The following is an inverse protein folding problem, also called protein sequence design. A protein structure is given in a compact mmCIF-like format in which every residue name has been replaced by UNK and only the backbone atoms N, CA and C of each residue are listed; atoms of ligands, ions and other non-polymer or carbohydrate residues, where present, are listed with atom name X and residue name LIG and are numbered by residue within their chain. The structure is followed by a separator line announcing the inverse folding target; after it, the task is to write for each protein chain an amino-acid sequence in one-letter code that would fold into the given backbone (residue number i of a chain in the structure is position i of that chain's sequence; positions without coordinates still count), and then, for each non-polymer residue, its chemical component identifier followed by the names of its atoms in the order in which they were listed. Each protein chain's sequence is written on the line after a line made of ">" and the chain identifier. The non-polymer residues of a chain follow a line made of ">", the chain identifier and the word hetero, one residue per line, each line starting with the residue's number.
data_IF_734117976546
#
_entry.id   IF_734117976546
#
_cell.length_a   1.000
_cell.length_b   1.000
_cell.length_c   1.000
_cell.angle_alpha   90.00
_cell.angle_beta   90.00
_cell.angle_gamma   90.00
#
_symmetry.space_group_name_H-M   'P 1'
#
loop_
_entity.id
_entity.type
_entity.pdbx_description
1 polymer ?
#
# COMPACT_ATOMS: atom_id res chain seq x y z
N UNK A 1 -11.56 -23.04 -26.19
CA UNK A 1 -11.46 -22.70 -27.16
C UNK A 1 -10.18 -21.14 -26.36
N UNK A 2 -8.75 -21.22 -27.27
CA UNK A 2 -7.75 -20.24 -27.01
C UNK A 2 -8.32 -19.08 -26.51
N UNK A 3 -7.59 -18.88 -25.73
CA UNK A 3 -8.35 -16.99 -25.20
C UNK A 3 -7.32 -15.99 -26.02
N UNK A 4 -8.51 -15.21 -27.09
CA UNK A 4 -8.22 -14.31 -27.71
C UNK A 4 -7.23 -13.39 -27.73
N UNK A 5 -6.31 -12.76 -28.49
CA UNK A 5 -4.72 -12.12 -28.09
C UNK A 5 -5.40 -10.57 -28.15
N UNK A 6 -6.86 -10.39 -29.37
CA UNK A 6 -7.40 -9.26 -28.97
C UNK A 6 -8.60 -8.97 -28.34
N UNK A 7 -8.60 -9.90 -27.13
CA UNK A 7 -9.77 -9.61 -25.69
C UNK A 7 -9.17 -8.39 -25.19
N UNK A 8 -10.19 -7.42 -24.87
CA UNK A 8 -10.20 -6.37 -23.93
C UNK A 8 -11.11 -6.44 -22.71
N UNK A 9 -10.89 -6.12 -21.73
CA UNK A 9 -11.54 -5.40 -20.76
C UNK A 9 -12.53 -4.66 -21.13
N UNK A 10 -14.12 -4.60 -20.31
CA UNK A 10 -15.16 -3.38 -20.66
C UNK A 10 -15.34 -2.17 -19.83
N UNK A 11 -14.30 -1.71 -20.36
CA UNK A 11 -13.74 -0.22 -19.55
C UNK A 11 -15.05 0.49 -19.21
N UNK A 12 -15.64 0.67 -19.62
CA UNK A 12 -17.27 1.50 -19.50
C UNK A 12 -17.89 0.45 -18.17
N UNK A 13 -18.14 -0.42 -17.89
CA UNK A 13 -18.09 -1.00 -16.89
C UNK A 13 -17.14 -1.26 -15.29
N UNK A 14 -15.91 -1.13 -16.16
CA UNK A 14 -15.34 -0.54 -15.04
C UNK A 14 -14.51 0.34 -14.49
N UNK A 15 -15.39 1.42 -14.90
CA UNK A 15 -15.42 2.72 -14.28
C UNK A 15 -16.87 2.90 -13.75
N UNK A 16 -17.55 2.59 -14.60
CA UNK A 16 -18.66 2.53 -13.78
C UNK A 16 -18.36 1.68 -12.22
N UNK A 17 -17.68 1.05 -12.09
CA UNK A 17 -17.70 -0.08 -11.01
C UNK A 17 -16.67 1.40 -9.57
N UNK A 18 -15.61 1.70 -10.33
CA UNK A 18 -14.87 2.68 -9.43
C UNK A 18 -15.56 4.26 -9.34
N UNK A 19 -16.99 4.74 -10.06
CA UNK A 19 -17.56 5.68 -9.92
C UNK A 19 -18.48 5.15 -8.67
N UNK A 20 -18.85 4.04 -8.49
CA UNK A 20 -19.65 3.73 -7.81
C UNK A 20 -19.08 3.34 -6.90
N UNK A 21 -17.69 2.77 -6.32
CA UNK A 21 -17.07 2.82 -5.12
C UNK A 21 -16.85 4.03 -4.62
N UNK A 22 -16.66 5.02 -5.35
CA UNK A 22 -16.15 6.68 -5.08
C UNK A 22 -17.17 7.22 -4.07
N UNK A 23 -18.69 6.75 -4.52
CA UNK A 23 -19.90 6.86 -3.61
C UNK A 23 -20.10 7.00 -1.96
N UNK A 24 -18.93 6.15 -1.55
CA UNK A 24 -18.55 5.20 -0.35
C UNK A 24 -17.38 5.86 0.44
N UNK A 25 -17.67 6.55 1.63
CA UNK A 25 -16.67 7.31 2.48
C UNK A 25 -16.31 8.57 1.37
N UNK A 26 -17.03 9.32 1.20
CA UNK A 26 -16.82 10.66 0.50
C UNK A 26 -15.86 11.39 1.95
N UNK A 27 -14.71 12.07 1.41
CA UNK A 27 -13.91 12.77 2.45
C UNK A 27 -14.22 14.70 1.81
N UNK A 28 -13.01 15.46 1.45
CA UNK A 28 -13.00 16.60 0.73
C UNK A 28 -13.85 16.49 -0.50
N UNK A 29 -14.25 17.47 -1.08
CA UNK A 29 -14.81 17.33 -2.50
C UNK A 29 -13.69 16.59 -3.08
N UNK A 30 -14.23 15.60 -3.73
CA UNK A 30 -12.99 15.15 -4.71
C UNK A 30 -12.53 13.94 -3.92
N UNK A 31 -12.32 13.86 -3.13
CA UNK A 31 -11.63 13.19 -2.42
C UNK A 31 -12.53 11.75 -0.89
N UNK A 32 -11.94 10.74 -0.70
CA UNK A 32 -12.31 9.46 -0.02
C UNK A 32 -11.03 9.76 1.55
N UNK A 33 -12.38 9.18 2.42
CA UNK A 33 -11.92 9.40 3.87
C UNK A 33 -12.48 7.90 4.45
N UNK A 34 -12.04 6.70 3.74
CA UNK A 34 -12.80 5.46 4.08
C UNK A 34 -11.55 4.69 5.00
N UNK A 35 -11.36 4.90 5.83
CA UNK A 35 -10.29 4.56 7.09
C UNK A 35 -10.68 2.86 7.07
N UNK A 36 -9.45 2.16 6.85
CA UNK A 36 -9.68 0.94 7.43
C UNK A 36 -10.86 0.35 8.76
N UNK A 37 -11.77 -0.63 8.93
CA UNK A 37 -12.64 -0.82 9.89
C UNK A 37 -13.42 0.12 10.07
N UNK A 38 -13.42 1.42 9.40
CA UNK A 38 -14.99 2.48 10.00
C UNK A 38 -15.92 1.63 8.64
N UNK A 39 -17.44 2.65 9.50
CA UNK A 39 -18.55 2.05 8.66
C UNK A 39 -18.71 2.08 7.23
N UNK A 40 -17.80 3.20 6.63
CA UNK A 40 -17.33 3.66 5.64
C UNK A 40 -16.53 2.08 4.70
N UNK A 41 -16.02 1.65 5.38
CA UNK A 41 -15.27 0.55 4.88
C UNK A 41 -16.11 -0.61 4.82
N UNK A 42 -16.60 -0.63 6.07
CA UNK A 42 -17.83 -1.59 5.82
C UNK A 42 -18.75 -1.48 4.36
N UNK A 43 -19.36 -0.78 4.84
CA UNK A 43 -19.96 -0.44 3.18
C UNK A 43 -19.74 -0.89 1.67
N UNK A 44 -18.16 -0.21 1.71
CA UNK A 44 -17.51 -0.70 0.67
C UNK A 44 -17.08 -2.15 0.26
N UNK A 45 -16.94 -3.06 1.64
CA UNK A 45 -16.43 -4.40 1.54
C UNK A 45 -17.76 -5.48 1.28
N UNK A 46 -18.96 -4.65 1.92
CA UNK A 46 -20.48 -5.18 1.67
C UNK A 46 -20.75 -5.20 0.07
N UNK A 47 -20.69 -3.81 -0.49
CA UNK A 47 -20.57 -3.64 -2.15
C UNK A 47 -19.68 -4.54 -2.83
N UNK A 48 -18.41 -4.82 -2.55
CA UNK A 48 -17.37 -5.50 -3.10
C UNK A 48 -17.74 -6.65 -2.76
N UNK A 49 -18.47 -7.40 -1.95
CA UNK A 49 -18.72 -8.48 -1.42
C UNK A 49 -20.05 -8.86 -2.95
N UNK A 50 -20.87 -8.08 -2.94
CA UNK A 50 -22.18 -8.29 -3.82
C UNK A 50 -21.65 -8.29 -5.09
N UNK A 51 -20.60 -7.40 -5.69
CA UNK A 51 -20.61 -7.60 -6.78
C UNK A 51 -19.39 -9.12 -7.05
N UNK A 52 -18.58 -9.74 -6.22
CA UNK A 52 -17.92 -10.65 -6.39
C UNK A 52 -18.98 -11.68 -6.51
N UNK A 53 -20.02 -12.13 -5.96
CA UNK A 53 -20.82 -12.98 -5.79
C UNK A 53 -21.76 -13.07 -7.10
N UNK A 54 -22.14 -11.60 -7.73
CA UNK A 54 -23.18 -11.12 -8.57
C UNK A 54 -22.18 -12.02 -9.96
N UNK A 55 -20.64 -12.08 -9.85
CA UNK A 55 -19.85 -12.50 -10.74
C UNK A 55 -19.74 -13.64 -10.51
N UNK A 56 -19.98 -14.66 -9.69
CA UNK A 56 -20.48 -16.44 -9.76
C UNK A 56 -19.16 -16.18 -8.59
N UNK A 57 -18.35 -15.98 -8.05
CA UNK A 57 -17.42 -15.92 -7.28
C UNK A 57 -17.60 -16.75 -5.93
N UNK A 58 -17.10 -17.69 -5.35
CA UNK A 58 -17.10 -18.34 -3.78
C UNK A 58 -16.10 -17.00 -2.94
N UNK A 59 -16.86 -16.41 -1.70
CA UNK A 59 -16.13 -15.39 -0.85
C UNK A 59 -15.83 -16.09 0.42
N UNK A 60 -14.66 -16.11 0.53
CA UNK A 60 -13.97 -16.03 1.59
C UNK A 60 -13.66 -14.89 2.62
N UNK A 61 -13.65 -14.79 4.38
CA UNK A 61 -13.04 -13.56 4.61
C UNK A 61 -12.24 -14.43 5.72
N UNK A 62 -11.41 -13.72 5.87
CA UNK A 62 -10.09 -14.00 7.23
C UNK A 62 -9.68 -13.62 8.59
N UNK A 63 -8.78 -14.09 9.23
CA UNK A 63 -9.28 -13.46 10.91
C UNK A 63 -8.80 -12.00 11.08
N UNK A 64 -8.20 -11.12 9.91
CA UNK A 64 -7.62 -9.97 9.85
C UNK A 64 -8.96 -9.07 8.85
N UNK A 65 -9.84 -9.72 8.49
CA UNK A 65 -10.86 -9.10 7.41
C UNK A 65 -10.43 -9.27 6.38
N UNK A 66 -9.52 -9.39 5.54
CA UNK A 66 -9.22 -9.94 4.89
C UNK A 66 -10.00 -10.82 3.45
N UNK A 67 -10.60 -10.08 1.66
CA UNK A 67 -11.69 -10.84 1.49
C UNK A 67 -10.99 -11.84 0.43
N UNK A 68 -11.27 -12.74 -0.06
CA UNK A 68 -10.68 -13.64 -0.72
C UNK A 68 -11.86 -14.36 -1.94
N UNK A 69 -12.02 -13.62 -3.07
CA UNK A 69 -12.82 -14.01 -3.79
C UNK A 69 -12.62 -14.88 -4.89
N UNK A 70 -12.80 -15.97 -4.91
CA UNK A 70 -12.45 -17.47 -5.67
C UNK A 70 -13.59 -17.71 -6.73
N UNK A 71 -12.64 -18.02 -8.19
CA UNK A 71 -13.58 -18.09 -9.22
C UNK A 71 -12.44 -19.66 -9.76
N UNK A 72 -13.02 -20.62 -9.52
CA UNK A 72 -12.96 -21.93 -9.86
C UNK A 72 -12.32 -22.02 -11.35
N UNK A 73 -11.13 -22.81 -11.48
CA UNK A 73 -10.83 -23.46 -12.69
C UNK A 73 -11.17 -24.81 -13.03
N UNK A 74 -10.76 -25.33 -14.34
CA UNK A 74 -10.98 -26.49 -14.66
C UNK A 74 -10.14 -27.67 -13.75
N UNK A 75 -9.14 -27.18 -12.97
CA UNK A 75 -8.29 -28.04 -12.33
C UNK A 75 -8.44 -27.10 -11.29
N UNK A 76 -9.26 -27.22 -9.64
CA UNK A 76 -8.97 -26.89 -8.60
C UNK A 76 -7.95 -26.99 -7.59
N UNK A 77 -7.75 -28.29 -8.27
CA UNK A 77 -6.40 -28.57 -7.03
C UNK A 77 -4.92 -28.09 -7.63
N UNK A 78 -5.14 -27.37 -8.64
CA UNK A 78 -3.71 -26.53 -8.55
C UNK A 78 -3.91 -24.86 -7.87
N UNK A 79 -2.53 -24.36 -7.23
CA UNK A 79 -2.19 -23.22 -6.74
C UNK A 79 -2.78 -22.19 -7.92
N UNK A 80 -3.63 -21.12 -7.47
CA UNK A 80 -4.36 -20.15 -7.47
C UNK A 80 -3.21 -19.01 -8.23
N UNK A 81 -4.16 -18.57 -9.13
CA UNK A 81 -2.87 -16.75 -9.57
C UNK A 81 -4.12 -15.87 -8.78
N UNK A 82 -3.57 -15.52 -7.68
CA UNK A 82 -4.13 -14.00 -7.04
C UNK A 82 -3.90 -12.61 -8.31
N UNK A 83 -4.48 -11.88 -7.85
CA UNK A 83 -4.77 -10.38 -8.00
C UNK A 83 -5.48 -9.78 -6.95
N UNK A 84 -4.17 -8.49 -6.53
CA UNK A 84 -4.81 -8.08 -5.25
C UNK A 84 -4.39 -6.86 -5.17
N UNK A 85 -4.98 -6.02 -4.18
CA UNK A 85 -4.79 -4.88 -4.07
C UNK A 85 -5.59 -4.27 -2.39
N UNK A 86 -5.57 -3.37 -2.24
CA UNK A 86 -7.14 -2.87 -0.94
C UNK A 86 -8.10 -1.51 -1.50
N UNK A 87 -8.79 -2.00 -0.30
CA UNK A 87 -10.05 -0.99 0.02
C UNK A 87 -10.07 0.04 0.16
N UNK A 88 -9.03 -0.04 1.52
CA UNK A 88 -9.40 1.14 2.84
C UNK A 88 -8.27 2.05 2.07
N UNK A 89 -8.92 3.95 2.52
CA UNK A 89 -7.56 4.85 2.15
C UNK A 89 -7.43 5.62 3.06
N UNK A 90 -6.05 6.61 2.68
CA UNK A 90 -5.93 7.21 3.53
C UNK A 90 -6.99 8.80 4.06
N UNK A 91 -6.59 9.50 4.77
CA UNK A 91 -6.83 10.70 5.31
C UNK A 91 -7.17 11.76 4.16
N UNK A 92 -8.44 12.00 3.66
CA UNK A 92 -8.62 12.54 1.82
C UNK A 92 -7.47 11.79 1.10
N UNK A 93 -7.50 10.62 0.85
CA UNK A 93 -7.02 9.83 -0.14
C UNK A 93 -7.80 10.40 -1.76
N UNK A 94 -7.24 9.64 -2.41
CA UNK A 94 -7.91 9.79 -3.67
C UNK A 94 -9.20 8.39 -4.31
N UNK A 95 -9.62 8.15 -5.34
CA UNK A 95 -10.44 7.29 -5.71
C UNK A 95 -10.13 5.71 -6.05
N UNK A 96 -8.57 6.16 -6.67
CA UNK A 96 -8.25 5.07 -7.92
C UNK A 96 -7.33 4.17 -7.31
N UNK A 97 -6.55 4.76 -5.79
CA UNK A 97 -5.42 4.14 -5.11
C UNK A 97 -5.98 3.05 -4.35
N UNK A 98 -5.35 1.65 -4.40
CA UNK A 98 -5.28 0.50 -4.02
C UNK A 98 -6.64 0.10 -4.63
N UNK A 99 -7.90 0.50 -4.83
CA UNK A 99 -9.11 0.34 -5.37
C UNK A 99 -9.07 -0.11 -6.78
N UNK A 100 -8.37 0.54 -7.56
CA UNK A 100 -8.43 0.22 -8.89
C UNK A 100 -7.67 -1.13 -9.34
N UNK A 101 -7.09 -1.39 -8.36
CA UNK A 101 -6.77 -2.94 -8.37
C UNK A 101 -6.80 -4.13 -7.48
N UNK A 102 -8.20 -3.85 -6.70
CA UNK A 102 -8.94 -4.93 -6.83
C UNK A 102 -10.02 -5.21 -7.64
N UNK A 103 -10.61 -3.90 -7.96
CA UNK A 103 -11.26 -3.89 -8.84
C UNK A 103 -11.14 -4.14 -10.73
N UNK A 104 -9.92 -4.10 -10.55
CA UNK A 104 -8.98 -4.86 -12.06
C UNK A 104 -9.66 -6.30 -12.12
N UNK A 105 -9.11 -6.99 -10.95
CA UNK A 105 -9.64 -8.62 -10.43
C UNK A 105 -11.01 -8.73 -10.77
N UNK A 106 -12.03 -8.33 -10.02
CA UNK A 106 -12.89 -8.25 -10.54
C UNK A 106 -13.45 -7.96 -12.09
N UNK A 107 -12.82 -7.14 -13.01
CA UNK A 107 -12.99 -6.66 -14.47
C UNK A 107 -12.56 -7.95 -14.73
N UNK A 108 -11.48 -8.24 -14.37
CA UNK A 108 -10.67 -9.53 -15.61
C UNK A 108 -11.64 -10.56 -15.15
N UNK A 109 -12.18 -11.05 -13.91
CA UNK A 109 -13.19 -12.37 -13.55
C UNK A 109 -14.24 -12.09 -14.44
N UNK A 110 -14.86 -11.31 -14.05
CA UNK A 110 -16.47 -10.50 -15.46
C UNK A 110 -16.10 -10.77 -16.72
N UNK A 111 -15.11 -10.42 -17.24
CA UNK A 111 -14.43 -10.51 -18.71
C UNK A 111 -14.50 -11.98 -19.27
N UNK A 112 -14.17 -12.86 -18.20
CA UNK A 112 -14.21 -14.32 -18.51
C UNK A 112 -15.40 -14.93 -18.83
N UNK A 113 -16.72 -14.53 -17.87
CA UNK A 113 -17.19 -15.11 -17.42
C UNK A 113 -17.99 -14.85 -18.87
N UNK A 114 -18.07 -13.50 -19.66
CA UNK A 114 -19.05 -13.00 -21.04
C UNK A 114 -18.43 -13.47 -21.85
N UNK A 115 -16.97 -14.16 -21.78
CA UNK A 115 -16.21 -15.01 -23.31
C UNK A 115 -16.78 -16.29 -22.55
N UNK A 116 -17.23 -16.74 -21.70
CA UNK A 116 -17.36 -18.56 -20.98
C UNK A 116 -16.07 -18.86 -21.11
N UNK A 117 -15.06 -18.03 -21.01
CA UNK A 117 -13.54 -18.94 -20.60
C UNK A 117 -13.00 -19.36 -19.45
N UNK A 118 -13.13 -20.43 -19.01
CA UNK A 118 -12.59 -20.96 -17.85
C UNK A 118 -10.98 -21.51 -18.08
N UNK A 119 -10.19 -20.46 -17.19
CA UNK A 119 -8.88 -21.30 -16.79
C UNK A 119 -8.39 -22.17 -16.50
N UNK A 120 -7.23 -23.03 -16.32
CA UNK A 120 -7.07 -23.81 -15.84
C UNK A 120 -6.93 -24.15 -14.55
N UNK A 121 -6.06 -23.03 -13.88
CA UNK A 121 -6.23 -23.13 -12.31
C UNK A 121 -7.11 -22.20 -12.05
N UNK A 122 -7.50 -21.66 -10.62
CA UNK A 122 -8.33 -21.08 -9.86
C UNK A 122 -7.63 -19.51 -10.64
N UNK A 123 -8.57 -18.24 -10.18
CA UNK A 123 -8.31 -17.20 -9.92
C UNK A 123 -8.72 -16.40 -8.66
N UNK A 124 -8.15 -15.91 -7.73
CA UNK A 124 -8.20 -15.12 -6.70
C UNK A 124 -7.93 -13.74 -6.51
N UNK A 125 -9.23 -13.55 -6.23
CA UNK A 125 -9.48 -11.20 -6.04
C UNK A 125 -9.21 -11.85 -4.55
N UNK A 126 -7.97 -10.59 -4.00
CA UNK A 126 -8.13 -10.27 -2.21
C UNK A 126 -7.96 -9.05 -2.45
N UNK A 127 -8.78 -8.33 -1.37
CA UNK A 127 -8.81 -7.07 -0.72
C UNK A 127 -8.19 -7.43 0.77
N UNK A 128 -6.97 -6.27 0.48
CA UNK A 128 -6.19 -6.63 1.75
C UNK A 128 -6.44 -5.89 2.99
N UNK A 129 -6.55 -5.84 3.75
CA UNK A 129 -7.13 -5.19 5.27
C UNK A 129 -6.17 -4.22 5.52
N UNK A 130 -6.24 -2.89 5.93
CA UNK A 130 -5.39 -2.02 6.32
C UNK A 130 -4.02 -2.06 5.78
N UNK A 131 -4.00 -1.65 4.49
CA UNK A 131 -2.58 -1.88 3.45
C UNK A 131 -2.25 -0.22 4.20
N UNK A 132 -3.09 0.74 3.79
CA UNK A 132 -2.35 2.17 3.88
C UNK A 132 -2.08 2.83 5.39
N UNK A 133 -2.28 1.97 6.41
CA UNK A 133 -2.22 1.88 7.48
C UNK A 133 -2.24 3.29 8.32
N UNK A 134 -3.39 4.01 8.16
CA UNK A 134 -3.80 5.19 7.96
C UNK A 134 -4.82 5.26 9.28
N UNK A 135 -5.54 4.33 9.55
CA UNK A 135 -5.98 4.10 11.17
C UNK A 135 -5.50 3.48 11.96
N UNK A 136 -4.77 2.55 11.83
CA UNK A 136 -3.95 1.29 12.14
C UNK A 136 -2.33 1.29 12.22
N UNK A 137 -1.74 1.89 12.44
CA UNK A 137 -0.03 1.66 12.11
C UNK A 137 0.59 0.49 12.50
N UNK A 138 1.40 -0.12 12.06
CA UNK A 138 2.17 -0.04 10.19
C UNK A 138 1.09 -0.13 9.44
N UNK A 139 1.58 0.29 8.13
CA UNK A 139 0.77 -0.33 6.68
C UNK A 139 0.71 -2.01 6.61
N UNK A 140 0.14 -2.56 5.65
CA UNK A 140 0.13 -3.63 4.78
C UNK A 140 0.42 -5.04 5.98
N UNK A 141 -0.79 -4.66 7.03
CA UNK A 141 -0.52 -5.67 8.50
C UNK A 141 -1.06 -7.08 7.73
N UNK A 142 -2.13 -7.13 7.10
CA UNK A 142 -3.01 -8.34 6.66
C UNK A 142 -1.54 -9.13 5.42
N UNK A 143 -1.72 -8.42 4.42
CA UNK A 143 -0.43 -9.06 3.88
C UNK A 143 0.95 -9.49 4.58
N UNK A 144 1.13 -9.37 5.34
CA UNK A 144 2.33 -9.57 6.58
C UNK A 144 1.84 -10.14 7.22
N UNK A 145 0.91 -10.48 8.05
CA UNK A 145 0.34 -11.58 8.81
C UNK A 145 0.27 -12.92 7.88
N UNK A 146 -0.19 -12.61 6.58
CA UNK A 146 -0.86 -13.82 5.58
C UNK A 146 1.09 -14.28 5.56
N UNK A 147 1.55 -13.51 5.00
CA UNK A 147 3.05 -14.60 4.70
C UNK A 147 3.83 -14.63 5.77
N UNK A 148 3.30 -13.93 7.08
CA UNK A 148 3.78 -14.56 8.68
C UNK A 148 5.28 -13.61 9.07
N UNK A 149 5.24 -12.54 8.47
CA UNK A 149 5.88 -11.38 9.15
C UNK A 149 5.29 -10.85 10.29
N UNK A 150 4.07 -10.71 10.35
CA UNK A 150 3.27 -10.58 11.59
C UNK A 150 2.37 -11.56 12.55
N UNK A 151 2.23 -11.54 13.74
CA UNK A 151 1.58 -12.22 14.04
C UNK A 151 -0.57 -11.58 14.37
N UNK A 152 -1.41 -12.54 13.96
CA UNK A 152 -2.45 -11.93 14.33
C UNK A 152 -2.92 -11.65 15.06
N UNK A 153 -2.80 -12.32 16.63
CA UNK A 153 -2.89 -11.37 17.83
C UNK A 153 -2.58 -10.02 17.87
N UNK A 154 -0.84 -9.94 17.32
CA UNK A 154 -0.33 -8.62 17.93
C UNK A 154 -1.10 -7.73 16.47
N UNK A 155 -1.49 -8.32 15.58
CA UNK A 155 -2.66 -7.32 14.36
C UNK A 155 -4.02 -6.61 15.40
N UNK A 156 -4.43 -7.76 16.34
CA UNK A 156 -5.62 -7.36 16.83
C UNK A 156 -5.65 -6.44 18.02
N UNK A 157 -4.55 -6.76 18.83
CA UNK A 157 -3.88 -5.10 19.61
C UNK A 157 -3.69 -3.99 19.35
N UNK A 158 -3.33 -3.60 18.02
CA UNK A 158 -3.21 -2.16 17.64
C UNK A 158 -4.64 -1.22 17.54
N UNK A 159 -3.70 -0.32 18.14
CA UNK A 159 -4.49 0.56 18.46
C UNK A 159 -4.61 2.43 17.99
N UNK A 160 -5.62 2.35 17.21
CA UNK A 160 -5.54 3.81 16.23
C UNK A 160 -5.56 5.35 17.18
N UNK A 161 -5.10 6.21 16.54
CA UNK A 161 -4.87 7.42 17.37
C UNK A 161 -6.07 7.67 18.25
N UNK A 162 -7.82 7.55 17.49
CA UNK A 162 -8.84 7.64 18.62
C UNK A 162 -9.13 6.80 19.90
N UNK A 163 -8.25 5.57 19.78
CA UNK A 163 -7.85 4.96 21.15
C UNK A 163 -8.66 3.76 20.86
N UNK A 164 -9.66 3.41 19.17
CA UNK A 164 -10.11 2.07 19.33
C UNK A 164 -9.01 1.26 18.88
N UNK A 165 -9.68 -0.13 19.14
CA UNK A 165 -8.39 -1.24 19.09
C UNK A 165 -9.07 -2.37 17.99
N UNK A 166 -7.96 -2.94 17.01
CA UNK A 166 -7.90 -3.23 15.59
C UNK A 166 -9.51 -4.80 16.15
N UNK A 167 -9.03 -5.48 16.89
CA UNK A 167 -9.96 -6.83 16.76
C UNK A 167 -11.30 -6.29 17.46
N UNK A 168 -11.89 -5.37 18.32
CA UNK A 168 -13.08 -4.72 18.38
C UNK A 168 -13.66 -3.95 17.48
N UNK A 169 -12.97 -3.27 16.40
CA UNK A 169 -13.35 -2.85 15.11
C UNK A 169 -14.24 -3.99 13.90
N UNK A 170 -12.48 -4.80 14.13
CA UNK A 170 -13.07 -5.79 13.34
C UNK A 170 -14.42 -6.76 13.41
N UNK A 171 -14.13 -7.20 14.72
CA UNK A 171 -15.79 -7.47 14.95
C UNK A 171 -17.21 -6.64 14.99
N UNK A 172 -16.86 -5.43 15.28
CA UNK A 172 -18.44 -4.74 15.64
C UNK A 172 -18.34 -4.26 13.71
N UNK A 173 -17.70 -4.14 12.98
CA UNK A 173 -18.08 -4.38 11.53
C UNK A 173 -18.67 -5.38 10.77
N UNK A 174 -18.30 -6.32 11.65
CA UNK A 174 -18.64 -8.11 11.22
C UNK A 174 -18.28 -8.71 10.58
N UNK A 175 -16.69 -8.02 9.97
CA UNK A 175 -16.10 -8.38 9.04
C UNK A 175 -14.93 -9.53 9.60
N UNK A 176 -14.66 -9.95 11.17
CA UNK A 176 -13.67 -11.12 11.47
C UNK A 176 -14.17 -12.38 10.96
N UNK A 177 -13.96 -12.68 10.32
CA UNK A 177 -13.42 -14.15 9.56
C UNK A 177 -13.17 -15.51 9.85
N UNK A 178 -13.06 -16.61 9.29
CA UNK A 178 -12.74 -18.15 10.26
C UNK A 178 -11.47 -18.56 9.54
N UNK A 179 -11.82 -18.11 7.97
CA UNK A 179 -10.80 -18.34 7.26
C UNK A 179 -8.81 -17.97 7.93
N UNK A 180 -8.14 -19.09 8.26
CA UNK A 180 -6.99 -18.44 8.95
C UNK A 180 -5.74 -17.40 8.09
N UNK A 181 -5.70 -16.67 8.46
CA UNK A 181 -4.70 -15.70 7.79
C UNK A 181 -3.47 -16.18 7.79
N UNK A 182 -3.43 -16.89 6.97
CA UNK A 182 -1.97 -17.74 6.71
C UNK A 182 -2.10 -18.20 5.04
N UNK A 183 -1.02 -17.46 4.28
CA UNK A 183 -0.41 -18.28 2.93
C UNK A 183 -0.75 -19.57 2.45
N UNK A 184 -1.31 -19.90 1.59
CA UNK A 184 -1.57 -21.38 1.60
C UNK A 184 -0.46 -21.78 -0.35
N UNK A 185 -0.84 -22.71 -1.08
CA UNK A 185 0.10 -22.60 -2.25
C UNK A 185 -0.45 -21.45 -2.81
N UNK A 186 0.30 -20.85 -3.69
CA UNK A 186 -0.13 -19.51 -4.51
C UNK A 186 0.67 -19.29 -5.86
N UNK A 187 0.36 -19.95 -7.42
CA UNK A 187 0.68 -20.02 -8.28
C UNK A 187 2.02 -18.54 -8.64
N UNK A 188 1.09 -17.43 -8.46
CA UNK A 188 1.27 -15.56 -9.08
C UNK A 188 0.69 -15.29 -8.02
N UNK A 189 1.22 -13.65 -8.03
CA UNK A 189 0.36 -12.75 -7.54
C UNK A 189 0.77 -11.84 -8.19
N UNK A 190 -0.50 -10.74 -8.99
CA UNK A 190 -0.50 -9.84 -9.68
C UNK A 190 -1.04 -8.57 -8.94
N UNK A 191 -0.66 -7.36 -8.84
CA UNK A 191 -0.99 -6.10 -8.48
C UNK A 191 -0.97 -4.88 -9.80
N UNK A 192 -2.89 -4.58 -10.32
CA UNK A 192 -2.54 -3.49 -10.55
C UNK A 192 -2.57 -2.24 -9.73
N UNK A 193 -1.55 -0.65 -10.22
CA UNK A 193 -1.94 0.10 -9.06
C UNK A 193 -1.88 1.48 -10.23
N UNK A 194 -1.85 2.63 -9.16
CA UNK A 194 -1.85 3.88 -10.23
C UNK A 194 -0.07 4.34 -9.76
N UNK A 195 0.45 4.84 -10.40
CA UNK A 195 2.16 4.72 -10.27
C UNK A 195 2.37 5.57 -9.23
N UNK A 196 1.55 6.63 -8.69
CA UNK A 196 1.42 7.75 -7.46
C UNK A 196 2.78 8.36 -7.24
N UNK A 197 3.12 8.73 -8.25
CA UNK A 197 4.12 9.49 -9.26
C UNK A 197 4.13 9.83 -10.24
N UNK A 198 4.63 11.19 -10.93
CA UNK A 198 4.12 11.88 -12.27
C UNK A 198 5.21 11.52 -13.10
N UNK A 199 5.46 9.96 -13.51
CA UNK A 199 6.82 9.94 -14.37
C UNK A 199 6.03 9.27 -15.35
N UNK A 200 5.21 8.30 -15.47
CA UNK A 200 4.07 8.05 -16.54
C UNK A 200 3.38 8.90 -17.31
N UNK A 201 2.53 9.79 -16.61
CA UNK A 201 1.90 11.14 -16.99
C UNK A 201 2.74 11.93 -17.95
N UNK A 202 3.92 12.28 -17.19
CA UNK A 202 5.02 13.43 -17.78
C UNK A 202 5.53 12.93 -19.18
N UNK A 203 5.36 11.69 -19.46
CA UNK A 203 6.39 10.89 -20.14
C UNK A 203 5.10 10.48 -21.47
N UNK A 204 3.92 10.70 -21.25
CA UNK A 204 2.81 10.13 -21.78
C UNK A 204 2.94 8.05 -22.07
N UNK A 205 3.32 7.77 -21.16
CA UNK A 205 3.63 6.27 -21.02
C UNK A 205 1.98 5.93 -20.57
N UNK A 206 1.58 4.80 -21.10
CA UNK A 206 0.06 4.21 -20.92
C UNK A 206 0.46 2.90 -19.61
N UNK A 207 1.56 2.40 -19.79
CA UNK A 207 2.29 1.03 -18.61
C UNK A 207 2.93 1.46 -18.05
N UNK A 208 3.31 1.31 -17.12
CA UNK A 208 4.64 1.22 -16.30
C UNK A 208 4.73 -0.79 -15.77
N UNK A 209 6.16 -1.43 -16.07
CA UNK A 209 6.39 -2.25 -15.99
C UNK A 209 7.27 -2.30 -14.56
N UNK A 210 6.54 -2.64 -13.44
CA UNK A 210 7.27 -2.27 -12.40
C UNK A 210 8.57 -3.45 -12.20
N UNK A 211 9.64 -3.37 -11.86
CA UNK A 211 10.82 -3.69 -11.92
C UNK A 211 11.23 -4.01 -10.46
N UNK A 212 10.77 -3.31 -9.20
CA UNK A 212 11.39 -3.68 -7.99
C UNK A 212 10.54 -2.46 -7.08
N UNK A 213 11.24 -2.30 -6.19
CA UNK A 213 11.12 -0.75 -5.55
C UNK A 213 12.31 -0.04 -4.81
N UNK A 214 11.81 0.67 -4.35
CA UNK A 214 12.86 2.32 -4.02
C UNK A 214 13.06 1.58 -2.09
N UNK A 215 14.84 1.13 -2.67
CA UNK A 215 15.32 0.92 -1.39
C UNK A 215 14.42 1.62 -0.18
N UNK A 216 14.03 1.56 0.86
CA UNK A 216 13.61 2.54 1.75
C UNK A 216 13.87 2.05 3.07
N UNK A 217 14.09 3.23 4.06
CA UNK A 217 14.82 2.64 5.79
C UNK A 217 14.27 3.76 6.28
N UNK A 218 13.14 3.41 7.16
CA UNK A 218 11.91 3.69 8.19
C UNK A 218 12.56 3.67 9.78
N UNK A 219 12.22 4.01 10.72
CA UNK A 219 12.91 4.18 12.26
C UNK A 219 11.32 5.33 12.79
N UNK A 220 10.91 4.01 13.81
CA UNK A 220 10.22 4.81 15.19
C UNK A 220 11.33 5.03 16.24
N UNK A 221 11.07 6.46 16.31
CA UNK A 221 11.88 6.52 17.41
C UNK A 221 11.31 7.31 18.94
N UNK A 222 11.73 6.99 20.16
CA UNK A 222 10.98 7.36 21.35
C UNK A 222 12.22 8.50 21.66
N UNK A 223 12.45 9.47 22.00
CA UNK A 223 12.67 10.42 22.63
C UNK A 223 12.01 10.55 23.93
N UNK A 224 12.90 10.57 24.96
CA UNK A 224 12.30 10.61 26.65
C UNK A 224 13.90 11.80 27.34
N UNK A 225 12.89 13.01 27.65
CA UNK A 225 13.79 13.97 27.97
C UNK A 225 12.73 13.94 29.74
N UNK A 226 12.43 15.36 30.00
CA UNK A 226 12.33 15.74 31.41
C UNK A 226 11.21 16.96 31.75
N UNK A 227 9.67 16.82 32.10
CA UNK A 227 9.03 17.72 32.11
C UNK A 227 9.26 19.32 33.06
N UNK A 228 9.42 20.33 32.70
CA UNK A 228 9.78 21.37 33.76
C UNK A 228 8.83 22.46 33.15
N UNK A 229 9.38 23.33 34.02
CA UNK A 229 8.45 24.82 33.84
C UNK A 229 8.86 25.96 32.62
N UNK A 230 7.87 25.86 31.74
CA UNK A 230 8.36 26.77 30.55
C UNK A 230 9.10 28.20 30.55
N UNK A 231 8.01 29.01 31.08
CA UNK A 231 9.03 30.16 31.72
C UNK A 231 10.18 30.09 32.81
N UNK A 232 10.65 30.05 33.86
CA UNK A 232 11.57 29.88 35.29
C UNK A 232 12.64 29.08 34.70
N UNK A 233 12.29 27.94 34.13
CA UNK A 233 13.35 26.73 33.53
C UNK A 233 14.50 27.59 32.86
N UNK A 234 15.73 27.71 33.33
CA UNK A 234 17.07 28.05 32.30
C UNK A 234 17.37 26.95 31.28
N UNK A 235 17.63 27.45 29.62
CA UNK A 235 18.15 27.19 28.82
C UNK A 235 18.43 25.63 28.94
N UNK A 236 20.12 25.75 29.65
CA UNK A 236 20.95 24.85 29.69
C UNK A 236 20.18 23.70 30.83
N UNK A 237 19.34 23.85 31.19
CA UNK A 237 18.57 22.61 32.35
C UNK A 237 17.28 22.48 31.41
N UNK A 238 17.14 21.87 30.23
CA UNK A 238 16.19 22.37 29.42
C UNK A 238 16.02 20.33 28.82
N UNK A 239 15.56 19.72 29.13
CA UNK A 239 15.34 18.00 28.30
C UNK A 239 13.95 18.09 27.67
N UNK A 240 13.67 18.80 26.34
CA UNK A 240 12.25 18.85 26.12
C UNK A 240 12.60 17.67 24.90
N UNK A 241 11.80 16.68 24.94
CA UNK A 241 11.39 15.36 24.20
C UNK A 241 10.43 16.43 23.39
N UNK A 242 10.02 16.92 22.56
CA UNK A 242 9.30 17.45 21.95
C UNK A 242 10.46 18.67 20.67
N UNK A 243 11.12 19.18 21.50
CA UNK A 243 12.40 19.73 20.37
C UNK A 243 12.87 18.84 19.91
N UNK A 244 13.35 17.96 20.75
CA UNK A 244 14.46 16.88 20.55
C UNK A 244 14.10 16.22 18.95
N UNK A 245 12.86 15.73 18.55
CA UNK A 245 11.72 15.49 17.68
C UNK A 245 11.66 15.79 16.60
N UNK A 246 11.56 17.41 17.08
CA UNK A 246 11.15 18.41 15.52
C UNK A 246 12.56 18.48 15.34
N UNK A 247 13.76 18.78 15.92
CA UNK A 247 15.24 18.66 15.24
C UNK A 247 15.63 17.65 14.34
N UNK A 248 15.03 16.27 14.38
CA UNK A 248 15.22 15.04 14.10
C UNK A 248 14.75 15.14 12.87
N UNK A 249 13.63 15.53 12.85
CA UNK A 249 12.47 15.64 11.52
C UNK A 249 12.93 16.83 10.53
N UNK A 250 13.35 18.14 11.45
CA UNK A 250 14.42 18.72 10.42
C UNK A 250 15.54 18.60 9.50
N UNK A 251 16.29 17.76 10.35
CA UNK A 251 17.85 16.93 10.17
C UNK A 251 17.29 16.21 8.83
N UNK A 252 16.27 14.97 8.81
CA UNK A 252 15.84 14.29 7.51
C UNK A 252 15.33 14.58 6.78
N UNK A 253 14.18 15.96 6.96
CA UNK A 253 14.06 16.75 5.48
C UNK A 253 15.47 17.14 5.03
N UNK A 254 16.44 17.91 5.59
CA UNK A 254 17.99 18.41 5.22
C UNK A 254 18.67 17.03 4.35
N UNK A 255 18.34 15.77 4.74
CA UNK A 255 19.00 14.45 4.29
C UNK A 255 18.25 14.61 3.26
N UNK A 256 17.22 14.51 2.87
CA UNK A 256 16.13 14.67 1.28
C UNK A 256 16.71 15.60 0.22
N UNK A 257 17.00 16.78 0.38
CA UNK A 257 17.17 17.70 -0.31
C UNK A 257 19.03 17.60 -0.69
N UNK A 258 19.54 17.18 0.62
CA UNK A 258 21.14 16.19 0.26
C UNK A 258 21.11 15.74 -0.65
N UNK A 259 19.93 14.44 -1.07
CA UNK A 259 20.34 13.70 -2.26
C UNK A 259 19.22 13.96 -3.24
N UNK A 260 18.76 14.99 -3.38
CA UNK A 260 17.15 15.27 -4.63
C UNK A 260 18.07 15.17 -5.73
N UNK A 261 19.47 15.00 -5.84
CA UNK A 261 19.52 15.61 -7.63
C UNK A 261 19.74 13.27 -7.86
N UNK A 262 20.08 12.82 -7.20
CA UNK A 262 20.09 11.35 -7.40
C UNK A 262 18.74 10.75 -7.11
N UNK A 263 17.70 11.31 -6.77
CA UNK A 263 16.26 10.93 -6.62
C UNK A 263 15.87 10.25 -5.38
N UNK A 264 16.62 11.01 -4.47
CA UNK A 264 16.82 10.67 -3.09
C UNK A 264 15.60 11.55 -2.16
N UNK A 265 14.56 10.76 -1.31
CA UNK A 265 13.86 11.39 -0.67
C UNK A 265 13.88 10.80 0.78
N UNK A 266 13.34 12.03 1.44
CA UNK A 266 13.46 11.71 2.78
C UNK A 266 11.86 12.11 3.72
N UNK A 267 11.38 11.80 4.48
CA UNK A 267 10.24 11.80 4.82
C UNK A 267 10.15 11.93 6.95
N UNK A 268 9.75 13.41 7.12
CA UNK A 268 9.33 13.22 8.51
C UNK A 268 7.89 12.80 8.64
N UNK A 269 7.27 12.00 8.90
CA UNK A 269 6.00 11.55 9.11
C UNK A 269 4.99 11.77 10.12
N UNK A 270 5.55 11.65 11.47
CA UNK A 270 5.03 11.98 12.02
C UNK A 270 5.77 12.42 13.92
N UNK A 271 5.07 13.02 14.44
CA UNK A 271 5.26 13.38 15.77
C UNK A 271 4.75 13.56 16.69
N UNK A 272 4.72 13.22 17.84
CA UNK A 272 3.49 12.91 19.05
C UNK A 272 4.06 13.36 20.19
N UNK A 273 3.94 14.11 20.95
CA UNK A 273 4.59 14.78 22.10
C UNK A 273 3.85 14.44 23.45
N UNK A 274 4.26 14.20 24.51
CA UNK A 274 3.68 14.20 26.02
C UNK A 274 4.53 14.75 26.83
N UNK A 275 4.04 15.35 27.49
CA UNK A 275 2.50 16.42 27.64
C UNK A 275 2.75 17.72 26.83
N UNK A 276 1.60 18.02 25.90
CA UNK A 276 1.44 18.55 24.90
C UNK A 276 0.50 19.48 25.05
N UNK A 277 0.76 20.76 26.09
CA UNK A 277 0.21 21.33 26.86
C UNK A 277 1.33 22.64 26.70
N UNK A 278 0.63 24.11 26.50
CA UNK A 278 1.49 25.20 27.13
C UNK A 278 2.11 25.10 28.76
N UNK A 279 2.97 25.66 28.77
CA UNK A 279 3.55 26.18 30.30
C UNK A 279 4.31 24.66 31.04
N UNK A 280 4.12 23.79 30.11
CA UNK A 280 5.43 22.39 30.39
C UNK A 280 5.91 22.09 29.58
N UNK A 281 7.45 22.01 29.56
CA UNK A 281 8.34 20.68 28.80
C UNK A 281 7.54 19.45 28.54
N UNK A 282 7.33 19.31 26.82
CA UNK A 282 7.60 18.04 27.07
C UNK A 282 8.75 16.37 27.14
N UNK A 283 8.38 15.55 28.63
CA UNK A 283 9.06 14.28 28.34
C UNK A 283 9.50 13.42 27.79
N UNK A 284 8.55 13.34 26.79
CA UNK A 284 8.19 12.08 26.23
C UNK A 284 7.82 12.51 24.61
N UNK A 285 8.24 12.13 23.59
CA UNK A 285 7.95 12.56 22.25
C UNK A 285 8.39 11.17 21.24
N UNK A 286 7.27 10.94 20.21
CA UNK A 286 7.79 9.65 19.37
C UNK A 286 7.74 10.21 18.22
N UNK A 287 8.51 10.01 17.34
CA UNK A 287 8.78 10.49 15.86
C UNK A 287 8.97 9.19 14.90
N UNK A 288 8.63 9.62 13.75
CA UNK A 288 8.56 8.57 12.87
C UNK A 288 9.56 9.14 11.47
N UNK A 289 10.18 8.94 10.96
CA UNK A 289 10.88 8.75 9.41
C UNK A 289 11.45 7.99 8.86
N UNK A 290 11.25 8.29 7.39
CA UNK A 290 11.74 6.94 6.16
C UNK A 290 12.57 8.11 5.55
N UNK A 291 13.41 7.14 4.89
CA UNK A 291 14.69 7.84 3.74
C UNK A 291 14.13 6.75 2.51
N UNK A 292 14.66 6.93 1.10
CA UNK A 292 14.56 6.48 0.06
C UNK A 292 15.86 6.77 -1.06
N UNK A 293 16.26 5.55 -1.68
CA UNK A 293 16.35 6.02 -2.53
C UNK A 293 16.61 5.05 -3.62
N UNK A 294 16.57 5.16 -5.43
CA UNK A 294 16.75 3.81 -6.39
C UNK A 294 18.15 3.15 -6.15
N UNK A 295 19.23 3.38 -5.80
CA UNK A 295 20.13 3.15 -5.45
C UNK A 295 20.29 2.44 -3.96
N UNK A 296 20.55 1.17 -3.72
CA UNK A 296 20.52 0.59 -2.23
C UNK A 296 21.60 0.73 -1.04
N UNK A 297 22.83 1.66 -2.08
CA UNK A 297 24.23 2.15 -1.49
C UNK A 297 23.84 3.16 -0.32
N UNK A 298 23.68 4.35 -1.44
CA UNK A 298 23.05 5.41 -1.20
C UNK A 298 21.61 5.53 -0.22
N UNK A 299 20.73 4.70 -0.43
CA UNK A 299 19.57 4.29 0.49
C UNK A 299 20.49 4.44 2.34
N UNK A 300 21.27 3.19 2.33
CA UNK A 300 22.23 2.75 3.68
C UNK A 300 22.61 4.14 4.43
N UNK A 301 23.25 4.79 2.99
CA UNK A 301 23.88 6.07 3.16
C UNK A 301 22.79 6.84 4.37
N UNK A 302 22.05 7.40 3.26
CA UNK A 302 21.13 8.37 3.98
C UNK A 302 20.76 8.00 5.44
N UNK A 303 20.33 6.20 5.66
CA UNK A 303 19.83 5.85 6.44
C UNK A 303 21.26 5.88 7.79
N UNK A 304 22.22 5.57 7.30
CA UNK A 304 22.75 6.18 8.62
C UNK A 304 23.26 7.96 8.84
N UNK A 305 22.86 8.48 8.24
CA UNK A 305 22.69 9.88 8.29
C UNK A 305 21.61 10.12 9.01
N UNK A 306 20.79 9.29 9.09
CA UNK A 306 19.12 9.55 9.58
C UNK A 306 19.32 8.75 11.72
N UNK A 307 20.03 7.96 11.60
CA UNK A 307 20.48 7.58 12.45
C UNK A 307 21.04 8.83 13.62
N UNK A 308 22.14 9.52 12.67
CA UNK A 308 23.32 10.15 13.11
C UNK A 308 22.50 11.23 13.60
N UNK A 309 22.07 12.19 12.84
CA UNK A 309 21.08 13.06 13.06
C UNK A 309 20.12 12.96 14.31
N UNK A 310 19.64 11.55 14.34
CA UNK A 310 18.87 11.11 15.93
C UNK A 310 19.60 11.36 17.05
N UNK A 311 20.74 10.53 17.35
CA UNK A 311 21.57 11.12 18.32
C UNK A 311 22.05 12.42 18.35
N UNK A 312 21.97 13.36 17.30
CA UNK A 312 22.74 14.48 17.10
C UNK A 312 21.63 15.75 17.99
N UNK A 313 20.43 15.16 17.85
CA UNK A 313 19.24 15.68 18.04
C UNK A 313 18.82 15.66 19.16
N UNK A 314 18.68 14.33 19.55
CA UNK A 314 18.66 14.04 21.55
C UNK A 314 19.72 14.91 22.28
N UNK A 315 20.76 14.73 21.71
CA UNK A 315 21.78 14.72 22.30
C UNK A 315 21.99 16.70 22.91
N UNK A 316 21.94 17.45 21.70
CA UNK A 316 21.43 19.25 21.67
C UNK A 316 20.04 19.05 22.57
N UNK A 317 19.50 18.57 22.57
CA UNK A 317 18.11 18.55 23.38
C UNK A 317 18.37 18.10 25.03
N UNK A 318 19.45 18.02 25.19
CA UNK A 318 19.48 17.58 26.66
C UNK A 318 18.73 16.02 26.62
N UNK A 319 18.03 14.93 25.89
CA UNK A 319 17.44 14.11 25.81
C UNK A 319 17.94 12.58 25.54
N UNK A 320 17.27 11.34 25.90
CA UNK A 320 17.60 10.05 25.48
C UNK A 320 17.00 9.77 24.49
N UNK A 321 17.22 9.32 22.90
CA UNK A 321 16.85 8.70 22.23
C UNK A 321 16.75 6.64 22.19
N UNK A 322 15.53 5.97 22.06
CA UNK A 322 15.44 4.95 21.41
C UNK A 322 15.15 4.61 20.13
N UNK A 323 15.37 3.56 19.54
CA UNK A 323 14.65 3.16 18.39
C UNK A 323 13.82 1.88 18.89
N UNK A 324 12.73 2.34 18.59
CA UNK A 324 11.49 1.36 19.12
C UNK A 324 11.03 0.35 17.72
N UNK A 325 11.79 0.98 16.75
CA UNK A 325 11.09 0.07 15.64
C UNK A 325 11.97 0.55 14.18
N UNK A 326 12.28 -0.35 13.63
CA UNK A 326 12.79 -0.40 11.84
C UNK A 326 12.62 -1.02 11.27
N UNK A 327 12.59 -0.52 9.80
CA UNK A 327 12.20 -1.25 8.82
C UNK A 327 12.80 -1.04 7.99
N UNK A 328 13.11 -1.99 6.89
CA UNK A 328 13.59 -1.90 5.31
C UNK A 328 12.53 -2.55 4.43
N UNK A 329 12.03 -1.87 3.24
CA UNK A 329 11.49 -1.88 1.90
C UNK A 329 12.24 -2.05 0.70
N UNK A 330 11.61 -3.10 0.10
CA UNK A 330 11.93 -2.20 -1.75
C UNK A 330 13.51 -3.30 -2.46
N UNK A 331 13.73 -3.18 -3.83
CA UNK A 331 15.03 -3.54 -3.85
C UNK A 331 14.25 -4.40 -4.99
N UNK A 332 15.08 -5.14 -5.78
CA UNK A 332 14.91 -6.25 -6.81
C UNK A 332 13.87 -7.30 -5.85
N UNK A 333 12.74 -7.23 -5.93
CA UNK A 333 12.17 -8.19 -5.20
C UNK A 333 11.30 -8.73 -5.99
N UNK A 334 10.70 -8.70 -7.39
CA UNK A 334 9.68 -9.16 -8.07
C UNK A 334 10.42 -9.89 -8.99
N UNK A 335 9.11 -11.26 -9.25
CA UNK A 335 9.47 -12.53 -9.75
C UNK A 335 10.31 -12.03 -11.26
N UNK A 336 11.51 -11.96 -11.99
CA UNK A 336 12.08 -11.93 -13.18
C UNK A 336 10.92 -12.11 -15.12
N UNK A 337 10.61 -13.44 -14.17
CA UNK A 337 9.82 -14.12 -15.50
C UNK A 337 7.70 -13.72 -15.82
N UNK A 338 7.61 -13.17 -14.54
CA UNK A 338 6.24 -12.53 -14.42
C UNK A 338 6.46 -11.28 -14.92
N UNK A 339 7.63 -10.57 -14.64
CA UNK A 339 8.04 -8.88 -14.96
C UNK A 339 8.46 -9.11 -16.70
N UNK A 340 9.08 -9.89 -17.36
CA UNK A 340 9.29 -10.39 -18.48
C UNK A 340 7.71 -10.74 -19.23
N UNK A 341 6.92 -11.69 -18.79
CA UNK A 341 5.52 -11.92 -19.42
C UNK A 341 4.97 -10.15 -19.13
N UNK A 342 4.26 -9.68 -18.13
CA UNK A 342 4.01 -8.22 -18.18
C UNK A 342 4.10 -7.59 -19.68
N UNK A 343 5.71 -7.55 -19.88
CA UNK A 343 6.66 -6.34 -21.16
C UNK A 343 5.75 -7.35 -22.20
N UNK A 344 5.91 -8.56 -22.23
CA UNK A 344 5.64 -9.28 -23.85
C UNK A 344 4.49 -9.02 -23.92
N UNK A 345 3.28 -8.59 -22.57
CA UNK A 345 1.61 -8.49 -22.99
C UNK A 345 2.00 -7.05 -23.64
N UNK A 346 2.53 -6.25 -22.77
CA UNK A 346 2.65 -4.38 -23.20
C UNK A 346 2.93 -4.52 -24.61
N UNK A 347 4.11 -4.65 -25.03
CA UNK A 347 4.56 -4.99 -26.60
C UNK A 347 3.83 -5.39 -27.41
N UNK A 348 2.81 -6.98 -26.88
CA UNK A 348 1.84 -7.39 -27.74
C UNK A 348 1.18 -6.41 -27.95
N UNK A 349 0.60 -5.70 -27.35
CA UNK A 349 -0.51 -4.74 -27.45
C UNK A 349 -0.43 -3.50 -28.01
N UNK A 350 0.61 -3.53 -28.09
CA UNK A 350 1.03 -2.03 -28.86
C UNK A 350 1.09 -0.72 -28.13
N UNK A 351 1.23 -1.23 -26.63
CA UNK A 351 1.16 0.04 -25.53
C UNK A 351 2.73 1.01 -25.53
N UNK A 352 2.81 1.99 -25.09
CA UNK A 352 3.82 2.68 -24.93
C UNK A 352 4.10 2.53 -23.40
N UNK A 353 4.97 1.99 -23.12
CA UNK A 353 5.30 1.62 -21.54
C UNK A 353 6.99 1.63 -21.39
N UNK A 354 7.19 1.19 -20.58
CA UNK A 354 8.44 1.67 -19.51
C UNK A 354 9.16 0.67 -18.35
N UNK A 355 10.11 0.34 -18.26
CA UNK A 355 10.64 -0.31 -16.97
C UNK A 355 10.24 0.90 -15.59
N UNK A 356 10.07 0.62 -14.66
CA UNK A 356 9.60 1.23 -13.64
C UNK A 356 9.84 0.62 -12.00
N UNK A 357 10.36 1.57 -11.35
CA UNK A 357 9.96 1.19 -9.66
C UNK A 357 9.14 2.34 -8.82
N UNK A 358 8.96 0.85 -8.16
CA UNK A 358 7.57 1.81 -6.97
C UNK A 358 8.64 2.57 -6.20
N UNK A 359 8.33 3.44 -6.22
CA UNK A 359 8.12 4.82 -4.99
C UNK A 359 7.85 4.53 -3.40
N UNK A 360 6.52 3.79 -3.61
CA UNK A 360 5.65 3.48 -2.57
C UNK A 360 5.88 2.10 -2.11
N UNK A 361 5.24 2.06 -0.90
CA UNK A 361 5.02 -0.08 -0.34
C UNK A 361 3.96 -0.46 -0.83
N UNK A 362 3.53 -1.26 -0.80
CA UNK A 362 2.36 -1.93 -1.41
C UNK A 362 2.15 -3.68 -0.77
N UNK A 363 1.30 -4.41 -0.86
CA UNK A 363 0.96 -5.96 -0.79
C UNK A 363 1.50 -6.19 -1.12
N UNK A 364 2.21 -6.56 -2.25
CA UNK A 364 2.71 -6.57 -3.48
C UNK A 364 4.09 -7.33 -2.92
N UNK A 365 4.69 -6.40 -2.19
CA UNK A 365 6.08 -6.34 -1.24
C UNK A 365 6.46 -7.64 -0.41
N UNK A 366 5.19 -7.78 0.43
CA UNK A 366 4.87 -8.72 1.06
C UNK A 366 4.55 -10.26 0.32
N UNK A 367 3.70 -10.47 -0.63
CA UNK A 367 3.26 -11.39 -1.71
C UNK A 367 4.40 -11.80 -2.18
N UNK A 368 5.96 -10.83 -2.57
CA UNK A 368 7.09 -11.81 -3.22
C UNK A 368 7.80 -12.08 -2.31
N UNK A 369 7.79 -12.31 -1.16
CA UNK A 369 8.35 -12.96 -0.31
C UNK A 369 8.29 -14.35 -0.08
N UNK A 370 6.62 -15.01 -0.47
CA UNK A 370 6.06 -15.96 -0.68
C UNK A 370 5.74 -16.52 -2.20
N UNK A 371 5.49 -15.70 -2.97
CA UNK A 371 5.30 -16.36 -4.24
C UNK A 371 5.72 -15.53 -5.16
N UNK A 372 5.79 -15.87 -6.70
CA UNK A 372 6.19 -14.97 -8.00
C UNK A 372 4.91 -14.53 -8.06
N UNK A 373 5.62 -12.70 -7.87
CA UNK A 373 4.76 -11.94 -7.97
C UNK A 373 5.15 -10.71 -8.75
N UNK A 374 4.25 -9.99 -9.46
CA UNK A 374 4.75 -8.81 -10.16
C UNK A 374 3.72 -7.84 -10.49
N UNK A 375 3.88 -6.05 -10.64
CA UNK A 375 3.02 -4.97 -10.29
C UNK A 375 3.15 -4.61 -11.79
N UNK A 376 1.66 -3.90 -12.08
CA UNK A 376 1.54 -2.94 -13.53
C UNK A 376 1.25 -1.49 -13.19
N UNK A 377 1.56 -0.56 -13.45
CA UNK A 377 1.45 0.72 -13.06
C UNK A 377 0.82 1.17 -14.53
N UNK A 378 0.07 1.97 -13.89
CA UNK A 378 -0.77 2.85 -14.85
C UNK A 378 -0.75 4.63 -14.31
N UNK A 379 -0.88 5.68 -15.29
CA UNK A 379 -0.53 6.74 -14.98
C UNK A 379 -2.15 7.02 -14.20
N UNK A 380 -1.37 8.32 -13.22
CA UNK A 380 -1.98 9.09 -12.47
C UNK A 380 -1.92 10.44 -12.45
N UNK A 381 -2.64 11.71 -12.71
CA UNK A 381 -2.64 12.74 -13.70
C UNK A 381 -1.60 13.79 -12.49
N UNK A 382 -0.66 14.43 -13.51
CA UNK A 382 0.41 14.98 -12.33
C UNK A 382 1.24 13.92 -10.92
N UNK A 383 0.77 12.85 -11.19
CA UNK A 383 0.88 11.66 -9.96
C UNK A 383 1.08 12.26 -8.68
N UNK A 384 -0.51 13.04 -8.65
CA UNK A 384 -1.12 13.29 -6.96
C UNK A 384 -1.49 11.85 -6.53
N UNK A 385 -1.27 12.00 -5.67
CA UNK A 385 -1.75 10.81 -4.95
C UNK A 385 -2.02 11.24 -3.09
N UNK A 386 -2.76 10.14 -2.39
CA UNK A 386 -2.88 10.18 -0.80
C UNK A 386 -3.68 11.88 -0.83
N UNK A 387 -4.12 12.45 -1.90
CA UNK A 387 -4.96 13.84 -1.90
C UNK A 387 -6.25 13.60 -2.58
N UNK A 388 -7.13 14.44 -2.20
CA UNK A 388 -8.36 14.67 -2.83
C UNK A 388 -8.28 14.64 -4.32
N UNK A 389 -7.53 15.40 -5.05
CA UNK A 389 -7.62 16.07 -6.58
C UNK A 389 -6.42 14.62 -7.00
N UNK A 390 -6.62 13.92 -6.54
CA UNK A 390 -6.24 12.46 -7.37
C UNK A 390 -7.36 11.98 -8.19
N UNK A 391 -6.52 11.50 -9.38
CA UNK A 391 -7.18 11.57 -10.80
C UNK A 391 -6.34 11.13 -11.99
N UNK A 392 -7.67 10.12 -12.60
CA UNK A 392 -7.56 9.22 -13.47
C UNK A 392 -8.84 9.30 -14.57
N UNK A 393 -8.24 9.08 -15.82
CA UNK A 393 -8.96 9.40 -16.63
C UNK A 393 -9.36 7.90 -16.99
N UNK A 394 -10.47 6.97 -17.92
CA UNK A 394 -10.67 5.45 -18.13
C UNK A 394 -9.66 5.43 -19.09
N UNK A 395 -8.89 6.07 -19.94
CA UNK A 395 -8.40 5.99 -21.06
C UNK A 395 -6.72 5.49 -20.33
N UNK A 396 -6.40 6.06 -18.86
CA UNK A 396 -4.99 5.75 -18.26
C UNK A 396 -5.09 4.67 -17.44
N UNK A 397 -6.18 4.34 -17.32
CA UNK A 397 -6.14 2.73 -16.83
C UNK A 397 -6.30 1.36 -17.76
N UNK A 398 -6.83 1.81 -18.82
CA UNK A 398 -7.27 0.67 -19.95
C UNK A 398 -6.20 0.08 -20.48
N UNK A 399 -4.88 0.60 -20.31
CA UNK A 399 -4.17 0.00 -21.25
C UNK A 399 -3.30 -1.06 -20.23
N UNK A 400 -2.98 -0.91 -18.71
CA UNK A 400 -2.63 -1.70 -17.43
C UNK A 400 -3.72 -2.65 -17.83
N UNK A 401 -5.11 -2.15 -17.43
CA UNK A 401 -6.09 -3.53 -17.05
C UNK A 401 -6.07 -4.63 -18.18
N UNK A 402 -5.59 -4.41 -19.91
CA UNK A 402 -5.25 -5.23 -20.57
C UNK A 402 -4.38 -6.29 -20.77
N UNK A 403 -3.19 -5.29 -19.89
CA UNK A 403 -1.91 -6.05 -19.67
C UNK A 403 -2.38 -6.94 -18.39
N UNK A 404 -2.88 -6.41 -18.04
CA UNK A 404 -3.31 -7.60 -16.56
C UNK A 404 -4.16 -8.93 -17.01
N UNK A 405 -5.22 -8.61 -17.53
CA UNK A 405 -6.38 -9.42 -18.11
C UNK A 405 -5.07 -10.73 -18.89
N UNK A 406 -4.21 -10.49 -19.50
CA UNK A 406 -3.58 -10.93 -20.36
C UNK A 406 -2.53 -11.64 -19.72
N UNK A 407 -1.85 -11.01 -19.07
CA UNK A 407 -0.98 -11.40 -18.10
C UNK A 407 -1.49 -13.02 -16.85
N UNK A 408 -2.68 -12.22 -16.00
CA UNK A 408 -3.07 -13.25 -15.26
C UNK A 408 -3.49 -14.69 -16.35
N UNK A 409 -4.57 -14.24 -16.88
CA UNK A 409 -5.09 -15.42 -17.93
C UNK A 409 -4.16 -16.46 -18.59
N UNK A 410 -2.84 -15.75 -19.12
CA UNK A 410 -1.73 -16.42 -19.80
C UNK A 410 -0.99 -17.96 -18.28
N UNK A 411 -0.97 -16.70 -17.62
CA UNK A 411 -0.59 -17.78 -16.40
C UNK A 411 -1.67 -18.51 -15.60
N UNK A 412 -2.79 -18.33 -15.70
CA UNK A 412 -3.84 -19.46 -15.08
C UNK A 412 -4.02 -20.35 -15.86
N UNK A 413 -3.41 -20.30 -17.84
CA UNK A 413 -4.20 -21.30 -18.56
C UNK A 413 -2.85 -22.42 -18.60
N UNK A 414 -1.78 -21.85 -17.33
CA UNK A 414 -0.70 -23.15 -17.95
C UNK A 414 -0.87 -24.32 -16.74
#
# INVERSE_FOLDING_TARGET
>A
MSFSPDTRVNIDRYWSTIESSAEIGRGRPGGLSRLTLSDDDRRMRDLFVNWCREAGLAVEIDELGSIFSRRDGTDNSLAPVMIGSHLDTQINGGRFDGIAGVLAGLEVVRRLNDLGHVTKRPIVIVDWTNEEGARFSPPMVASGCFVGKYQVDWVHELISDDGARFGDELERIGYKGTRPCKAGDIDAYYELHIEQGPILDAEGREVGVVTGGYPSHGMRVQFKGQTAHTGPTPMDLRHNALIAGARWLTAVDDIGWDFAIGDGKATGARLAAWPNKPGILSDSAQAICDVRHPDPVTARVMAEKMRRAMRESAAKAGCDAVIEDEWFWGGDIFDREMIDGIRAQAVRMGCNWRDIQSQAGHDAYFMATHCPTAMIFTPCKGGITHNNEENCEPSDLMAGLNVLLHAAVTRADR
#
